data_IF_051823624542
#
_entry.id   IF_051823624542
#
_cell.length_a   1.000
_cell.length_b   1.000
_cell.length_c   1.000
_cell.angle_alpha   90.00
_cell.angle_beta   90.00
_cell.angle_gamma   90.00
#
_symmetry.space_group_name_H-M   'P 1'
#
loop_
_entity.id
_entity.type
_entity.pdbx_description
1 polymer ?
#
# COMPACT_ATOMS: atom_id res chain seq x y z
N UNK A 1 72.28 14.33 -4.05
CA UNK A 1 72.21 14.26 -3.08
C UNK A 1 71.13 13.97 -2.39
N UNK A 2 70.59 12.94 -1.14
CA UNK A 2 69.74 12.80 -0.62
C UNK A 2 69.38 13.61 0.43
N UNK A 3 68.18 14.30 1.13
CA UNK A 3 67.61 13.77 2.70
C UNK A 3 66.85 13.89 2.85
N UNK A 4 66.11 13.07 3.35
CA UNK A 4 64.58 13.33 4.01
C UNK A 4 64.18 13.88 5.16
N UNK A 5 62.66 13.94 4.85
CA UNK A 5 62.18 14.43 6.46
C UNK A 5 62.29 15.86 7.30
N UNK A 6 60.76 16.28 7.43
CA UNK A 6 60.02 15.43 8.37
C UNK A 6 58.44 16.37 7.54
N UNK A 7 57.34 15.44 7.65
CA UNK A 7 56.25 14.96 8.61
C UNK A 7 55.41 15.90 9.03
N UNK A 8 53.78 15.43 8.72
CA UNK A 8 52.93 15.96 9.69
C UNK A 8 52.47 17.76 8.48
N UNK A 9 51.53 17.95 7.97
CA UNK A 9 49.79 18.14 7.99
C UNK A 9 49.12 18.50 6.64
N UNK A 10 48.76 17.64 6.11
CA UNK A 10 46.95 17.57 6.36
C UNK A 10 46.58 16.42 5.54
N UNK A 11 46.03 15.10 6.05
CA UNK A 11 45.20 14.27 6.01
C UNK A 11 44.04 14.41 4.97
N UNK A 12 43.97 15.61 4.04
CA UNK A 12 42.30 15.60 3.03
C UNK A 12 42.54 14.69 2.12
N UNK A 13 41.93 13.27 2.96
CA UNK A 13 41.37 12.05 2.59
C UNK A 13 40.48 12.48 1.23
N UNK A 14 40.99 12.84 0.79
CA UNK A 14 39.98 12.90 -0.61
C UNK A 14 39.94 11.19 -1.12
N UNK A 15 38.92 10.74 -0.20
CA UNK A 15 38.54 9.12 -0.58
C UNK A 15 37.64 9.33 -1.95
N UNK A 16 37.89 9.36 -2.98
CA UNK A 16 37.47 9.47 -4.42
C UNK A 16 36.08 8.05 -4.31
N UNK A 17 35.51 8.23 -3.20
CA UNK A 17 34.54 7.54 -3.24
C UNK A 17 33.53 7.25 -4.69
N UNK A 18 33.89 6.31 -4.85
CA UNK A 18 33.20 6.34 -7.12
C UNK A 18 31.56 5.73 -5.78
N UNK A 19 30.84 6.68 -5.47
CA UNK A 19 29.34 6.32 -5.48
C UNK A 19 28.79 5.65 -6.68
N UNK A 20 29.28 4.65 -6.89
CA UNK A 20 27.85 4.03 -8.15
C UNK A 20 26.53 4.13 -7.15
N UNK A 21 26.32 5.51 -7.56
CA UNK A 21 24.78 6.04 -8.10
C UNK A 21 23.99 4.66 -8.53
N UNK A 22 23.76 3.98 -7.95
CA UNK A 22 22.93 3.05 -7.94
C UNK A 22 21.35 3.30 -7.88
N UNK A 23 21.20 3.68 -8.92
CA UNK A 23 19.62 4.42 -9.63
C UNK A 23 18.85 3.87 -8.08
N UNK A 24 17.61 4.70 -7.38
CA UNK A 24 16.97 3.84 -6.71
C UNK A 24 15.78 3.60 -8.04
N UNK A 25 15.95 2.55 -8.21
CA UNK A 25 14.78 1.85 -9.09
C UNK A 25 13.66 1.77 -7.83
N UNK A 26 12.99 2.53 -7.55
CA UNK A 26 11.40 2.27 -7.32
C UNK A 26 10.88 1.28 -8.01
N UNK A 27 11.44 -0.13 -7.07
CA UNK A 27 10.67 -1.23 -7.89
C UNK A 27 9.05 -1.11 -7.67
N UNK A 28 8.73 -0.92 -9.33
CA UNK A 28 7.14 -0.51 -9.80
C UNK A 28 6.75 -2.63 -9.00
N UNK A 29 5.69 -1.84 -7.99
CA UNK A 29 5.07 -2.76 -7.46
C UNK A 29 4.29 -3.56 -8.89
N UNK A 30 4.93 -4.70 -8.31
CA UNK A 30 4.28 -5.96 -9.93
C UNK A 30 2.59 -6.53 -9.48
N UNK A 31 1.68 -5.27 -9.60
CA UNK A 31 0.26 -5.75 -9.12
C UNK A 31 -0.40 -7.05 -9.61
N UNK A 32 0.17 -7.46 -10.53
CA UNK A 32 -0.47 -8.52 -11.43
C UNK A 32 0.24 -10.18 -10.83
N UNK A 33 1.54 -10.03 -10.22
CA UNK A 33 2.34 -10.83 -9.85
C UNK A 33 1.78 -10.97 -8.24
N UNK A 34 1.74 -9.87 -7.41
CA UNK A 34 1.04 -9.91 -6.04
C UNK A 34 -0.40 -10.57 -6.15
N UNK A 35 -1.51 -9.80 -7.38
CA UNK A 35 -2.32 -10.47 -7.28
C UNK A 35 -2.74 -12.05 -7.88
N UNK A 36 -1.86 -12.34 -8.46
CA UNK A 36 -1.27 -14.12 -8.79
C UNK A 36 -1.08 -14.74 -7.83
N UNK A 37 0.00 -14.42 -6.38
CA UNK A 37 0.43 -15.29 -5.55
C UNK A 37 -0.71 -15.00 -4.27
N UNK A 38 -1.60 -13.98 -4.44
CA UNK A 38 -2.62 -13.84 -3.46
C UNK A 38 -3.66 -14.57 -3.92
N UNK A 39 -3.62 -14.94 -4.94
CA UNK A 39 -5.14 -15.67 -5.45
C UNK A 39 -5.02 -16.77 -5.15
N UNK A 40 -3.72 -17.34 -5.37
CA UNK A 40 -2.47 -18.96 -4.79
C UNK A 40 -2.96 -19.42 -3.31
N UNK A 41 -2.97 -18.30 -2.39
CA UNK A 41 -3.13 -18.41 -1.13
C UNK A 41 -4.73 -18.37 -0.58
N UNK A 42 -5.52 -17.34 -1.29
CA UNK A 42 -6.49 -17.35 -0.95
C UNK A 42 -7.09 -17.13 -1.87
N UNK A 43 -8.11 -17.96 -2.73
CA UNK A 43 -8.60 -18.36 -4.02
C UNK A 43 -9.70 -17.59 -4.39
N UNK A 44 -10.02 -16.78 -5.20
CA UNK A 44 -11.19 -15.98 -5.60
C UNK A 44 -11.71 -15.84 -6.74
N UNK A 45 -12.96 -15.45 -7.36
CA UNK A 45 -13.75 -15.40 -8.49
C UNK A 45 -12.90 -13.79 -8.34
N UNK A 46 -13.01 -13.15 -9.78
CA UNK A 46 -12.51 -11.84 -10.53
C UNK A 46 -14.27 -11.03 -10.15
N UNK A 47 -15.64 -11.63 -10.03
CA UNK A 47 -16.15 -11.21 -10.03
C UNK A 47 -16.28 -10.43 -8.11
N UNK A 48 -15.36 -11.31 -6.85
CA UNK A 48 -15.78 -10.35 -6.16
C UNK A 48 -14.77 -8.74 -5.88
N UNK A 49 -13.90 -8.74 -6.85
CA UNK A 49 -13.11 -7.59 -6.94
C UNK A 49 -14.01 -6.70 -7.93
N UNK A 50 -14.69 -7.03 -8.81
CA UNK A 50 -15.34 -6.27 -9.25
C UNK A 50 -16.72 -5.59 -9.23
N UNK A 51 -17.27 -6.39 -7.69
CA UNK A 51 -18.26 -6.15 -6.82
C UNK A 51 -18.14 -5.31 -6.24
N UNK A 52 -16.67 -5.47 -5.38
CA UNK A 52 -16.10 -4.77 -4.54
C UNK A 52 -16.05 -3.30 -4.88
N UNK A 53 -15.46 -2.89 -6.30
CA UNK A 53 -15.13 -1.46 -6.73
C UNK A 53 -16.78 -0.95 -7.51
N UNK A 54 -17.26 -2.02 -8.25
CA UNK A 54 -18.52 -1.47 -8.34
C UNK A 54 -19.74 -1.00 -7.22
N UNK A 55 -19.95 -1.74 -6.16
CA UNK A 55 -20.86 -1.49 -5.38
C UNK A 55 -20.47 -0.88 -3.57
N UNK A 56 -19.24 -1.13 -3.39
CA UNK A 56 -18.60 -1.24 -2.22
C UNK A 56 -18.69 -2.40 -1.62
N UNK A 57 -18.78 -3.81 -1.93
CA UNK A 57 -19.13 -4.39 -0.99
C UNK A 57 -18.66 -5.52 -2.10
N UNK A 58 -18.92 -6.78 -1.13
CA UNK A 58 -18.36 -8.52 -1.91
C UNK A 58 -19.49 -8.80 -2.33
N UNK A 59 -19.97 -9.85 -3.50
CA UNK A 59 -21.18 -10.70 -3.03
C UNK A 59 -21.56 -11.58 -2.54
N UNK A 60 -21.01 -12.15 -1.74
CA UNK A 60 -21.00 -12.94 -0.49
C UNK A 60 -20.01 -12.58 0.50
N UNK A 61 -20.78 -11.66 1.69
CA UNK A 61 -19.26 -11.42 3.26
C UNK A 61 -18.83 -12.86 3.50
N UNK A 62 -19.46 -14.01 3.25
CA UNK A 62 -19.01 -14.45 4.66
C UNK A 62 -18.12 -15.69 3.95
N UNK A 63 -17.39 -15.09 2.30
CA UNK A 63 -16.32 -16.03 2.02
C UNK A 63 -15.22 -15.66 2.61
N UNK A 64 -14.43 -16.12 3.63
CA UNK A 64 -13.17 -16.02 4.02
C UNK A 64 -12.28 -16.08 3.26
N UNK A 65 -12.09 -16.59 2.34
CA UNK A 65 -10.95 -16.42 1.23
C UNK A 65 -10.83 -15.14 0.32
N UNK A 66 -11.96 -14.72 0.33
CA UNK A 66 -11.89 -13.60 -0.49
C UNK A 66 -11.36 -12.15 0.67
N UNK A 67 -12.02 -12.09 2.25
CA UNK A 67 -11.01 -11.57 2.51
C UNK A 67 -9.78 -11.21 2.83
N UNK A 68 -9.48 -12.40 3.10
CA UNK A 68 -8.14 -13.02 3.17
C UNK A 68 -7.35 -12.91 2.19
N UNK A 69 -7.58 -13.10 0.79
CA UNK A 69 -7.08 -12.24 -0.75
C UNK A 69 -6.78 -10.44 -0.41
N UNK A 70 -7.77 -9.48 0.19
CA UNK A 70 -7.75 -8.21 0.41
C UNK A 70 -6.63 -8.51 1.13
N UNK A 71 -6.61 -9.27 2.31
CA UNK A 71 -5.58 -9.25 3.18
C UNK A 71 -4.10 -8.78 2.85
N UNK A 72 -3.76 -10.05 1.99
CA UNK A 72 -2.65 -10.71 1.54
C UNK A 72 -2.25 -9.33 0.45
N UNK A 73 -3.00 -8.68 -0.11
CA UNK A 73 -2.62 -7.55 -1.75
C UNK A 73 -2.28 -6.57 -0.32
N UNK A 74 -2.78 -6.13 0.88
CA UNK A 74 -2.26 -5.10 1.79
C UNK A 74 -1.21 -5.36 2.30
N UNK A 75 -0.56 -6.96 2.51
CA UNK A 75 0.38 -7.22 3.21
C UNK A 75 1.67 -6.88 2.42
N UNK A 76 1.75 -7.40 1.37
CA UNK A 76 2.42 -7.57 -0.26
C UNK A 76 2.50 -5.95 -0.86
N UNK A 77 1.59 -4.99 -0.62
CA UNK A 77 1.83 -3.64 -1.25
C UNK A 77 2.58 -3.14 -0.16
N UNK A 78 2.24 -3.74 1.42
CA UNK A 78 3.14 -2.64 2.45
C UNK A 78 1.71 -1.41 3.18
N UNK A 79 0.67 -1.44 2.74
CA UNK A 79 -0.19 -0.92 3.52
C UNK A 79 -0.78 -1.61 4.58
N UNK A 80 -0.53 -2.10 5.00
CA UNK A 80 -0.88 -3.64 6.17
C UNK A 80 0.47 -3.89 7.06
N UNK A 81 0.99 -3.84 8.14
CA UNK A 81 2.20 -4.26 8.73
C UNK A 81 2.11 -5.78 9.49
N UNK A 82 3.39 -6.18 9.87
CA UNK A 82 3.25 -7.69 9.75
C UNK A 82 2.38 -7.82 11.05
N UNK A 83 2.04 -6.77 11.68
CA UNK A 83 1.26 -7.06 13.11
C UNK A 83 -0.29 -7.29 12.24
N UNK A 84 -0.47 -6.92 11.09
CA UNK A 84 -1.69 -6.58 10.83
C UNK A 84 -2.05 -5.32 11.06
N UNK A 85 -1.63 -4.29 11.14
CA UNK A 85 -2.15 -2.70 11.33
C UNK A 85 -2.04 -2.35 9.93
N UNK A 86 -3.09 -1.19 9.51
CA UNK A 86 -3.01 -0.49 8.73
C UNK A 86 -2.14 1.05 8.56
N UNK A 87 -1.48 0.75 7.93
CA UNK A 87 -0.23 1.85 7.67
C UNK A 87 -0.91 3.02 6.75
N UNK A 88 -1.90 4.24 7.47
CA UNK A 88 -2.57 5.04 6.83
C UNK A 88 -1.77 5.98 5.86
N UNK A 89 -0.33 6.19 6.27
CA UNK A 89 0.35 7.15 5.02
C UNK A 89 0.42 6.48 4.44
N UNK A 90 1.03 5.15 3.92
CA UNK A 90 1.20 3.96 2.84
C UNK A 90 -0.45 4.05 2.22
N UNK A 91 -1.25 3.91 2.75
CA UNK A 91 -3.01 3.99 2.01
C UNK A 91 -3.09 5.31 1.52
N UNK A 92 -3.20 6.48 1.94
CA UNK A 92 -3.04 7.31 1.30
C UNK A 92 -2.47 7.74 -0.10
N UNK A 93 -0.88 7.40 0.10
CA UNK A 93 -0.19 7.02 -1.25
C UNK A 93 -0.08 6.18 -2.41
N UNK A 94 -1.09 4.85 -1.88
CA UNK A 94 -1.12 4.00 -2.73
C UNK A 94 -2.68 4.61 -3.18
N UNK A 95 -3.39 4.68 -2.76
CA UNK A 95 -5.06 5.19 -3.36
C UNK A 95 -5.20 6.68 -3.78
N UNK A 96 -4.17 7.61 -3.29
CA UNK A 96 -4.13 8.62 -3.84
C UNK A 96 -3.15 9.09 -5.24
N UNK A 97 -2.68 7.84 -5.59
CA UNK A 97 -1.83 7.83 -6.90
C UNK A 97 -3.10 6.79 -8.18
N UNK A 98 -4.25 6.39 -7.58
CA UNK A 98 -5.07 5.41 -7.71
C UNK A 98 -6.19 6.39 -8.73
N UNK A 99 -5.79 6.29 -9.82
CA UNK A 99 -7.06 6.64 -10.87
C UNK A 99 -8.11 5.92 -11.25
N UNK A 100 -8.83 6.05 -9.67
CA UNK A 100 -10.40 5.47 -10.20
C UNK A 100 -11.40 5.84 -10.87
N UNK A 101 -12.91 4.95 -11.40
CA UNK A 101 -13.44 5.45 -12.13
C UNK A 101 -14.38 6.22 -11.48
N UNK A 102 -13.73 7.33 -10.38
CA UNK A 102 -14.78 8.44 -9.98
C UNK A 102 -13.45 9.38 -9.52
N UNK A 103 -13.12 10.50 -10.30
CA UNK A 103 -12.31 11.18 -9.35
C UNK A 103 -13.09 12.19 -8.39
N UNK A 104 -12.18 11.23 -7.20
CA UNK A 104 -12.10 11.87 -6.00
C UNK A 104 -11.25 12.86 -5.37
N UNK A 105 -11.27 14.36 -4.60
CA UNK A 105 -10.20 15.04 -4.31
C UNK A 105 -9.46 14.25 -3.25
N UNK A 106 -8.03 14.35 -3.59
CA UNK A 106 -7.19 13.76 -2.38
C UNK A 106 -7.78 14.65 -1.42
N UNK A 107 -8.09 15.53 -0.67
CA UNK A 107 -8.37 15.60 0.50
C UNK A 107 -9.45 15.09 1.39
N UNK A 108 -10.40 14.60 0.09
CA UNK A 108 -11.48 13.57 0.53
C UNK A 108 -10.94 12.71 0.72
N UNK A 109 -10.22 11.96 0.14
CA UNK A 109 -9.18 10.64 -0.27
C UNK A 109 -8.70 10.49 1.62
N UNK A 110 -7.81 11.56 2.00
CA UNK A 110 -7.18 11.39 2.93
C UNK A 110 -7.77 11.32 4.23
N UNK A 111 -9.53 12.35 3.91
CA UNK A 111 -10.61 11.76 5.29
C UNK A 111 -11.34 10.80 5.25
N UNK A 112 -11.16 9.79 3.90
CA UNK A 112 -11.52 8.69 3.80
C UNK A 112 -10.71 7.70 4.47
N UNK A 113 -9.91 7.50 3.94
CA UNK A 113 -8.56 6.65 4.68
C UNK A 113 -8.66 6.84 6.19
N UNK A 114 -8.16 7.78 7.33
CA UNK A 114 -8.54 7.99 8.61
C UNK A 114 -9.52 7.31 8.90
N UNK A 115 -10.70 8.10 8.44
CA UNK A 115 -12.44 7.66 8.95
C UNK A 115 -12.31 5.74 8.87
N UNK A 116 -12.02 5.52 7.85
CA UNK A 116 -12.12 4.01 7.64
C UNK A 116 -11.24 3.14 8.65
N UNK A 117 -10.01 3.66 8.74
CA UNK A 117 -9.26 2.97 9.64
C UNK A 117 -9.59 2.89 11.32
N UNK A 118 -10.22 4.32 11.77
CA UNK A 118 -10.59 4.54 12.95
C UNK A 118 -12.13 3.76 13.22
N UNK A 119 -13.17 3.35 11.57
CA UNK A 119 -14.22 2.61 12.09
C UNK A 119 -13.51 0.88 12.29
N UNK A 120 -12.72 0.43 12.47
CA UNK A 120 -12.23 -0.96 12.43
C UNK A 120 -11.33 -0.81 13.91
N UNK A 121 -11.29 -0.05 14.33
CA UNK A 121 -10.20 -0.46 15.30
C UNK A 121 -9.87 -1.38 16.51
N UNK A 122 -11.41 -2.13 16.57
CA UNK A 122 -11.45 -3.25 17.27
C UNK A 122 -11.39 -4.45 16.81
N UNK A 123 -11.48 -4.48 15.71
CA UNK A 123 -11.57 -5.87 14.93
C UNK A 123 -10.02 -6.52 14.93
N UNK A 124 -10.49 -7.79 15.50
CA UNK A 124 -9.57 -8.70 15.74
C UNK A 124 -8.78 -9.12 14.58
N UNK A 125 -9.40 -9.90 13.40
CA UNK A 125 -9.09 -10.69 12.37
C UNK A 125 -8.84 -9.69 11.43
N UNK A 126 -7.04 -9.68 11.02
CA UNK A 126 -6.29 -9.29 9.99
C UNK A 126 -7.65 -9.73 8.42
N UNK A 127 -7.89 -10.39 8.66
CA UNK A 127 -8.80 -10.33 6.93
C UNK A 127 -9.84 -9.58 6.78
N UNK A 128 -10.86 -9.95 8.27
CA UNK A 128 -11.97 -9.07 8.26
C UNK A 128 -11.26 -7.34 8.69
N UNK A 129 -10.23 -7.17 9.12
CA UNK A 129 -9.93 -5.51 9.09
C UNK A 129 -9.70 -5.34 7.58
N UNK A 130 -8.99 -5.86 6.69
CA UNK A 130 -8.58 -5.38 4.95
C UNK A 130 -9.67 -5.25 4.35
N UNK A 131 -11.03 -6.13 4.15
CA UNK A 131 -11.91 -5.90 4.04
C UNK A 131 -12.70 -5.03 4.11
N UNK A 132 -13.09 -4.77 5.85
CA UNK A 132 -13.74 -3.68 6.10
C UNK A 132 -13.19 -2.73 6.15
N UNK A 133 -12.16 -2.09 5.81
CA UNK A 133 -11.33 -0.58 5.41
C UNK A 133 -11.89 -1.06 4.06
N UNK A 134 -11.34 -2.06 2.72
CA UNK A 134 -11.68 -1.69 1.56
C UNK A 134 -13.28 -1.13 1.19
N UNK A 135 -14.14 -2.17 2.00
CA UNK A 135 -15.84 -1.65 1.89
C UNK A 135 -15.95 -0.42 2.18
N UNK A 136 -15.30 0.07 2.88
CA UNK A 136 -15.51 1.36 3.84
C UNK A 136 -15.32 2.55 2.78
N UNK A 137 -14.02 2.30 2.37
CA UNK A 137 -13.43 2.91 1.09
C UNK A 137 -14.09 3.29 0.20
N UNK A 138 -14.27 2.17 -0.28
CA UNK A 138 -15.20 2.30 -1.68
C UNK A 138 -16.19 2.69 -1.93
N UNK A 139 -17.24 2.47 -0.48
CA UNK A 139 -18.38 3.04 -0.28
C UNK A 139 -18.45 4.35 -0.11
N UNK A 140 -17.36 5.28 0.64
CA UNK A 140 -17.16 6.80 0.53
C UNK A 140 -16.80 7.22 -1.05
N UNK A 141 -16.25 6.33 -1.41
CA UNK A 141 -15.68 7.35 -3.02
C UNK A 141 -16.99 6.88 -3.49
N UNK A 142 -18.00 5.90 -3.83
CA UNK A 142 -19.06 6.02 -4.61
C UNK A 142 -20.04 7.01 -3.71
N UNK A 143 -20.29 6.69 -2.69
CA UNK A 143 -21.17 8.25 -2.62
C UNK A 143 -20.55 9.64 -2.37
N UNK A 144 -19.37 9.39 -2.98
CA UNK A 144 -18.59 11.20 -3.34
C UNK A 144 -19.54 11.27 -4.58
N UNK A 145 -19.24 10.28 -5.18
CA UNK A 145 -19.26 10.28 -6.70
C UNK A 145 -20.83 10.64 -7.28
N UNK A 146 -21.98 10.35 -6.37
CA UNK A 146 -22.88 10.60 -6.21
C UNK A 146 -23.77 11.80 -6.03
N UNK A 147 -22.73 12.73 -5.09
CA UNK A 147 -22.92 13.98 -5.13
C UNK A 147 -22.30 15.36 -5.73
N UNK A 148 -22.27 14.72 -6.54
CA UNK A 148 -21.47 15.52 -7.61
C UNK A 148 -22.35 15.22 -9.07
#
# INVERSE_FOLDING_TARGET
>A
MAMFSFLVILASSQLLVLVNAVPASEAEVDVKEIMKKCNESNPIDAEYLDQLNMTGSFPDENVRSAKCFIRCMFMETGVMDSDGKLVAAKLKEAFGKRQGPVAVKTADLEMFVDNCIAADADVTCQCERAYRFSKCLMTEELRSAKRK
#
